data_IF_559644954159
#
_entry.id   IF_559644954159
#
_cell.length_a   1.000
_cell.length_b   1.000
_cell.length_c   1.000
_cell.angle_alpha   90.00
_cell.angle_beta   90.00
_cell.angle_gamma   90.00
#
_symmetry.space_group_name_H-M   'P 1'
#
loop_
_entity.id
_entity.type
_entity.pdbx_description
1 polymer ?
#
# COMPACT_ATOMS: atom_id res chain seq x y z
N UNK A 1 8.41 19.68 -3.06
CA UNK A 1 8.07 18.51 -2.72
C UNK A 1 8.63 17.86 -0.70
N UNK A 2 8.23 17.74 0.10
CA UNK A 2 8.38 17.36 1.10
C UNK A 2 9.05 15.97 1.29
N UNK A 3 10.36 15.77 2.16
CA UNK A 3 10.56 14.41 2.75
C UNK A 3 9.31 13.69 3.36
N UNK A 4 8.25 14.37 4.16
CA UNK A 4 7.33 13.39 4.51
C UNK A 4 6.22 12.82 3.13
N UNK A 5 6.07 13.29 1.93
CA UNK A 5 5.41 12.98 0.89
C UNK A 5 6.09 11.54 0.86
N UNK A 6 7.44 11.75 0.13
CA UNK A 6 8.49 10.77 0.00
C UNK A 6 8.61 9.64 0.81
N UNK A 7 8.53 10.17 2.37
CA UNK A 7 8.57 8.28 3.21
C UNK A 7 7.31 7.94 3.13
N UNK A 8 6.31 8.52 2.87
CA UNK A 8 4.94 7.82 3.10
C UNK A 8 4.81 6.79 1.74
N UNK A 9 5.13 7.16 0.65
CA UNK A 9 5.31 6.56 -0.23
C UNK A 9 6.07 5.32 -0.36
N UNK A 10 7.53 5.39 0.30
CA UNK A 10 8.39 4.76 0.57
C UNK A 10 8.10 3.18 1.34
N UNK A 11 7.34 4.25 2.78
CA UNK A 11 7.05 3.40 3.57
C UNK A 11 5.30 2.20 3.31
N UNK A 12 4.21 2.89 2.40
CA UNK A 12 3.65 2.20 1.58
C UNK A 12 3.89 1.24 0.72
N UNK A 13 4.91 1.38 -0.32
CA UNK A 13 5.47 0.61 -1.03
C UNK A 13 5.96 -0.41 -0.49
N UNK A 14 6.93 -0.55 0.85
CA UNK A 14 7.61 -1.21 1.50
C UNK A 14 6.52 -2.44 2.46
N UNK A 15 5.78 -1.59 2.86
CA UNK A 15 4.27 -2.27 3.61
C UNK A 15 3.76 -3.77 2.44
N UNK A 16 3.72 -2.50 1.42
CA UNK A 16 2.53 -3.49 0.27
C UNK A 16 3.44 -4.86 -0.47
N UNK A 17 4.65 -4.82 -0.47
CA UNK A 17 6.20 -5.42 -1.13
C UNK A 17 5.47 -6.45 0.07
N UNK A 18 5.47 -6.63 1.34
CA UNK A 18 5.65 -7.82 2.02
C UNK A 18 4.16 -8.09 2.23
N UNK A 19 2.95 -7.64 1.79
CA UNK A 19 1.82 -8.12 1.51
C UNK A 19 1.89 -8.78 0.08
N UNK A 20 2.36 -8.51 -0.61
CA UNK A 20 2.31 -8.82 -2.30
C UNK A 20 2.76 -10.43 -1.80
N UNK A 21 3.84 -10.51 -0.99
CA UNK A 21 4.57 -11.75 -0.88
C UNK A 21 3.75 -12.76 -0.41
N UNK A 22 2.80 -11.90 0.66
CA UNK A 22 2.05 -13.22 1.51
C UNK A 22 1.05 -13.53 0.62
N UNK A 23 0.42 -12.70 -0.29
CA UNK A 23 -0.54 -12.80 -1.29
C UNK A 23 -0.20 -14.20 -1.98
N UNK A 24 1.14 -14.00 -2.52
CA UNK A 24 1.44 -15.18 -3.53
C UNK A 24 1.92 -16.23 -2.88
N UNK A 25 2.28 -15.95 -1.62
CA UNK A 25 2.63 -17.58 -0.90
C UNK A 25 1.12 -18.12 -0.62
N UNK A 26 0.10 -17.56 -0.67
CA UNK A 26 -1.44 -17.82 -0.44
C UNK A 26 -1.87 -17.54 1.43
N UNK A 27 -0.91 -16.66 2.41
CA UNK A 27 -1.02 -16.47 3.37
C UNK A 27 -2.37 -15.62 3.25
N UNK A 28 -3.18 -14.56 2.75
CA UNK A 28 -4.16 -14.04 2.43
C UNK A 28 -4.74 -14.29 1.00
N UNK A 29 -6.01 -13.92 0.52
CA UNK A 29 -6.67 -14.01 -0.18
C UNK A 29 -6.29 -12.77 -1.28
N UNK A 30 -7.25 -12.02 -1.88
CA UNK A 30 -6.99 -11.40 -2.91
C UNK A 30 -7.82 -10.21 -2.55
N UNK A 31 -8.47 -10.98 -1.87
CA UNK A 31 -9.91 -9.55 -1.32
C UNK A 31 -9.06 -9.14 -0.36
N UNK A 32 -8.60 -10.00 0.68
CA UNK A 32 -8.01 -9.25 1.96
C UNK A 32 -6.38 -8.82 1.51
N UNK A 33 -5.98 -8.61 0.25
CA UNK A 33 -5.07 -7.77 -0.27
C UNK A 33 -5.34 -6.50 -0.53
N UNK A 34 -6.66 -6.21 -1.46
CA UNK A 34 -6.97 -5.57 -2.13
C UNK A 34 -7.45 -4.44 -0.68
N UNK A 35 -8.10 -5.21 0.28
CA UNK A 35 -8.63 -4.51 1.40
C UNK A 35 -7.66 -3.67 2.37
N UNK A 36 -6.21 -4.52 2.51
CA UNK A 36 -5.00 -3.97 3.25
C UNK A 36 -4.76 -2.82 2.50
N UNK A 37 -4.40 -3.39 0.96
CA UNK A 37 -4.40 -1.94 0.19
C UNK A 37 -4.94 -0.46 0.57
N UNK A 38 -5.76 -0.23 0.70
CA UNK A 38 -6.88 0.13 0.60
C UNK A 38 -6.83 0.83 2.27
N UNK A 39 -7.00 0.26 3.34
CA UNK A 39 -6.70 0.69 4.22
C UNK A 39 -5.12 1.66 4.42
N UNK A 40 -4.06 0.79 4.05
CA UNK A 40 -2.78 1.38 4.27
C UNK A 40 -2.72 2.52 3.52
N UNK A 41 -3.21 2.90 2.37
CA UNK A 41 -3.41 3.86 0.85
C UNK A 41 -3.72 5.18 1.98
N UNK A 42 -5.02 5.06 2.87
CA UNK A 42 -5.85 5.73 3.38
C UNK A 42 -4.94 6.20 4.78
N UNK A 43 -4.28 5.05 5.41
CA UNK A 43 -3.89 5.65 6.98
C UNK A 43 -2.70 6.70 6.27
N UNK A 44 -2.12 6.33 4.81
CA UNK A 44 -0.29 6.88 4.59
C UNK A 44 -1.19 8.62 3.98
N UNK A 45 -2.37 8.66 3.71
CA UNK A 45 -2.57 9.93 2.55
C UNK A 45 -2.39 9.91 1.57
N UNK A 46 -2.34 8.22 1.14
CA UNK A 46 -2.02 8.43 -0.32
C UNK A 46 -3.06 7.53 -1.16
N UNK A 47 -4.08 7.92 -1.34
CA UNK A 47 -5.67 7.72 -2.38
C UNK A 47 -5.22 7.30 -3.59
N UNK A 48 -6.01 6.99 -3.96
CA UNK A 48 -5.73 6.15 -5.46
C UNK A 48 -6.10 7.39 -6.56
N UNK A 49 -6.73 8.07 -6.43
CA UNK A 49 -7.25 9.42 -7.25
C UNK A 49 -5.35 10.11 -7.44
N UNK A 50 -4.74 10.18 -6.14
CA UNK A 50 -3.86 11.01 -6.29
C UNK A 50 -2.62 10.32 -7.16
N UNK A 51 -2.80 9.04 -6.93
CA UNK A 51 -1.55 7.94 -7.36
C UNK A 51 -1.89 8.15 -8.75
N UNK A 52 -2.54 8.10 -9.27
CA UNK A 52 -3.12 7.77 -10.80
C UNK A 52 -3.16 9.06 -11.67
N UNK A 53 -2.76 9.88 -10.46
CA UNK A 53 -2.81 11.65 -11.68
C UNK A 53 -1.30 11.80 -12.08
#
# INVERSE_FOLDING_TARGET
MTNELFKRIVLYKATMSLVKNMLAEGLITEEEYSEIDRIFASKYGLELSVLYR
#
